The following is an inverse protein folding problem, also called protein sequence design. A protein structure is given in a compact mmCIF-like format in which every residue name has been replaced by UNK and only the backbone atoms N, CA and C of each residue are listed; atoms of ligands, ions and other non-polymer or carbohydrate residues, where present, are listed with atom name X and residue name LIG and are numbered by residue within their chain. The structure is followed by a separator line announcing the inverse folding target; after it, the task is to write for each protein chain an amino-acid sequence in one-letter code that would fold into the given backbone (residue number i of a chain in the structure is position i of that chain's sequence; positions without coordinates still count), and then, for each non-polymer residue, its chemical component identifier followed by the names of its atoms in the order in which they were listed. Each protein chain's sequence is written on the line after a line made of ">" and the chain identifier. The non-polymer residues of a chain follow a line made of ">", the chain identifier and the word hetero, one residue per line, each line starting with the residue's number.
data_IF_625794987181
#
_entry.id   IF_625794987181
#
_cell.length_a   1.000
_cell.length_b   1.000
_cell.length_c   1.000
_cell.angle_alpha   90.00
_cell.angle_beta   90.00
_cell.angle_gamma   90.00
#
_symmetry.space_group_name_H-M   'P 1'
#
loop_
_entity.id
_entity.type
_entity.pdbx_description
1 polymer ?
#
# COMPACT_ATOMS: atom_id res chain seq x y z
N UNK A 1 1.07 -7.18 3.79
CA UNK A 1 1.34 -7.46 5.92
C UNK A 1 2.42 -6.20 6.06
N UNK A 2 1.73 -6.18 7.27
CA UNK A 2 3.04 -5.14 8.60
C UNK A 2 4.37 -5.42 7.84
N UNK A 3 4.92 -7.09 8.58
CA UNK A 3 6.78 -6.76 8.20
C UNK A 3 7.18 -6.24 7.15
N UNK A 4 6.46 -6.54 5.96
CA UNK A 4 6.89 -6.38 4.68
C UNK A 4 6.75 -4.00 4.72
N UNK A 5 6.48 -3.69 5.29
CA UNK A 5 6.10 -2.02 5.56
C UNK A 5 7.07 -1.96 6.82
N UNK A 6 7.96 -2.24 7.35
CA UNK A 6 8.06 -2.11 8.59
C UNK A 6 10.00 -2.36 8.79
N UNK A 7 10.20 -3.39 7.36
CA UNK A 7 11.26 -4.02 6.81
C UNK A 7 12.76 -2.57 6.49
N UNK A 8 13.73 -2.62 7.16
CA UNK A 8 15.02 -2.45 6.66
C UNK A 8 14.66 -0.84 5.33
N UNK A 9 14.35 -1.80 4.56
CA UNK A 9 14.38 -1.12 3.03
C UNK A 9 12.52 -0.43 2.70
N UNK A 10 11.76 -0.50 3.95
CA UNK A 10 10.77 0.04 3.84
C UNK A 10 10.42 1.53 4.39
N UNK A 11 9.57 2.34 3.88
CA UNK A 11 8.88 3.75 4.29
C UNK A 11 7.77 3.59 4.43
N UNK A 12 7.35 4.55 5.45
CA UNK A 12 5.98 4.63 5.94
C UNK A 12 5.34 5.70 6.24
N UNK A 13 4.71 6.22 5.19
CA UNK A 13 4.30 8.19 6.06
C UNK A 13 3.65 7.91 7.14
N UNK A 14 3.98 9.10 8.07
CA UNK A 14 3.21 9.34 9.81
C UNK A 14 1.78 9.70 9.43
N UNK A 15 1.61 9.59 10.83
CA UNK A 15 -0.20 9.95 11.19
C UNK A 15 -0.99 9.47 10.43
N UNK A 16 -1.13 8.41 8.96
CA UNK A 16 -2.31 7.89 8.57
C UNK A 16 -3.35 7.38 9.14
N UNK A 17 -4.66 7.33 9.12
CA UNK A 17 -5.54 6.57 9.79
C UNK A 17 -5.93 5.39 9.47
N UNK A 18 -6.51 4.23 9.86
CA UNK A 18 -7.15 2.71 8.94
C UNK A 18 -8.13 3.71 7.97
N UNK A 19 -8.27 2.48 7.49
CA UNK A 19 -9.19 3.03 5.92
C UNK A 19 -9.13 4.58 5.13
N UNK A 20 -7.66 4.19 5.07
CA UNK A 20 -6.54 6.04 4.36
C UNK A 20 -6.56 5.46 2.91
N UNK A 21 -6.93 5.83 1.72
CA UNK A 21 -6.43 5.11 0.30
C UNK A 21 -4.68 5.44 0.22
N UNK A 22 -4.22 4.91 -0.36
CA UNK A 22 -3.05 4.86 -0.62
C UNK A 22 -2.18 4.25 -1.44
N UNK A 23 -1.62 5.06 -1.62
CA UNK A 23 -0.13 4.41 -3.72
C UNK A 23 0.70 4.11 -2.65
N UNK A 24 0.75 2.66 -3.20
CA UNK A 24 2.27 1.78 -3.00
C UNK A 24 3.59 1.57 -3.58
N UNK A 25 4.33 2.44 -3.42
CA UNK A 25 5.62 2.48 -4.23
C UNK A 25 6.66 1.12 -3.70
N UNK A 26 7.63 1.04 -4.99
CA UNK A 26 9.11 0.71 -4.21
C UNK A 26 10.16 1.10 -4.34
N UNK A 27 11.20 0.63 -4.24
CA UNK A 27 12.52 1.52 -4.02
C UNK A 27 13.23 1.65 -5.59
N UNK A 28 13.22 2.81 -5.47
CA UNK A 28 13.75 2.59 -7.20
C UNK A 28 13.17 3.37 -8.33
N UNK A 29 11.30 3.01 -8.07
CA UNK A 29 10.47 3.57 -8.78
C UNK A 29 9.84 4.85 -8.79
N UNK A 30 9.64 5.42 -9.60
CA UNK A 30 8.68 7.02 -9.78
C UNK A 30 7.17 6.59 -9.40
N UNK A 31 6.67 5.53 -10.41
CA UNK A 31 5.47 5.49 -10.19
C UNK A 31 5.07 4.57 -9.44
N UNK A 32 3.70 4.36 -8.75
CA UNK A 32 2.98 3.42 -8.13
C UNK A 32 2.78 2.58 -8.45
N UNK A 33 2.81 1.20 -7.63
CA UNK A 33 2.66 0.14 -8.50
C UNK A 33 1.10 -0.53 -7.92
N UNK A 34 0.67 -0.22 -7.21
CA UNK A 34 -0.66 -0.34 -6.76
C UNK A 34 -1.38 0.54 -5.42
N UNK A 35 -2.55 0.49 -5.89
CA UNK A 35 -3.61 1.23 -4.56
C UNK A 35 -3.98 0.46 -3.54
N UNK A 36 -3.71 0.85 -2.40
CA UNK A 36 -3.93 0.07 -0.85
C UNK A 36 -5.04 1.03 -0.48
N UNK A 37 -5.61 -0.11 0.34
CA UNK A 37 -6.55 0.74 1.68
C UNK A 37 -5.80 0.20 3.05
N UNK A 38 -5.57 1.44 3.57
CA UNK A 38 -5.35 0.86 5.04
C UNK A 38 -6.29 0.08 5.95
N UNK A 39 -5.69 -0.65 6.92
CA UNK A 39 -6.43 -2.03 7.30
C UNK A 39 -6.14 -1.17 8.96
N UNK A 40 -5.45 -0.45 9.34
CA UNK A 40 -5.04 -0.17 10.62
C UNK A 40 -4.02 1.34 10.42
N UNK A 41 -4.28 1.92 11.44
CA UNK A 41 -3.30 2.75 11.77
C UNK A 41 -2.07 2.92 11.44
N UNK A 42 -0.59 3.92 10.56
CA UNK A 42 0.11 3.79 10.42
C UNK A 42 1.83 3.66 11.62
N UNK A 43 0.74 3.98 12.97
CA UNK A 43 1.54 3.71 13.97
C UNK A 43 1.40 2.30 14.32
N UNK A 44 -0.18 1.79 14.52
CA UNK A 44 -0.30 0.35 14.90
C UNK A 44 0.59 -0.55 13.91
N UNK A 45 0.94 -0.03 12.53
CA UNK A 45 1.27 -1.38 11.43
C UNK A 45 2.89 -1.31 11.81
N UNK A 46 3.68 -0.21 12.26
CA UNK A 46 4.58 -0.17 13.15
C UNK A 46 4.76 -0.92 14.35
N UNK A 47 3.99 -0.54 15.24
CA UNK A 47 4.07 -0.99 16.56
C UNK A 47 3.48 -2.62 17.10
N UNK A 48 2.54 -2.77 15.73
CA UNK A 48 1.93 -4.29 16.19
C UNK A 48 2.77 -5.62 15.53
N UNK A 49 3.36 -4.65 14.12
CA UNK A 49 4.42 -5.53 13.28
C UNK A 49 3.65 -7.10 12.63
N UNK A 50 2.26 -7.43 12.43
CA UNK A 50 1.80 -8.56 12.36
C UNK A 50 0.55 -8.26 11.41
N UNK A 51 0.09 -9.15 10.96
CA UNK A 51 -0.97 -9.18 10.05
C UNK A 51 -1.19 -8.24 9.04
N UNK A 52 -2.10 -8.16 8.40
CA UNK A 52 -2.42 -7.02 7.01
C UNK A 52 -2.54 -5.38 7.30
N UNK A 53 -1.49 -4.56 7.06
CA UNK A 53 -1.69 -3.28 7.30
C UNK A 53 -2.11 -2.62 6.33
N UNK A 54 -2.04 -3.26 4.94
CA UNK A 54 -2.98 -2.39 3.77
C UNK A 54 -3.29 -3.42 3.06
N UNK A 55 -4.39 -3.87 2.66
CA UNK A 55 -5.32 -4.10 1.56
C UNK A 55 -4.90 -3.78 0.32
N UNK A 56 -4.71 -4.60 -1.14
CA UNK A 56 -4.72 -4.16 -2.12
C UNK A 56 -5.89 -4.80 -2.92
N UNK A 57 -5.86 -2.91 -3.17
CA UNK A 57 -7.22 -2.95 -4.15
C UNK A 57 -6.94 -2.93 -5.47
N UNK A 58 -6.36 -2.11 -6.27
CA UNK A 58 -5.46 -2.06 -7.43
C UNK A 58 -4.00 -2.32 -7.92
N UNK A 59 -3.64 -2.99 -8.54
CA UNK A 59 -2.08 -3.16 -8.99
C UNK A 59 -2.22 -3.03 -10.18
N UNK A 60 -0.60 -3.03 -11.01
CA UNK A 60 0.04 -2.91 -11.73
C UNK A 60 -0.33 -4.15 -13.16
N UNK A 61 -0.70 -3.95 -14.09
CA UNK A 61 -1.40 -5.77 -15.33
C UNK A 61 -2.44 -6.41 -14.51
N UNK A 62 -2.84 -5.66 -13.55
CA UNK A 62 -4.27 -6.48 -13.26
C UNK A 62 -5.57 -6.38 -14.25
N UNK A 63 -6.66 -6.53 -14.26
CA UNK A 63 -7.76 -6.57 -15.38
C UNK A 63 -8.03 -5.00 -15.22
N UNK A 64 -8.14 -4.65 -14.24
CA UNK A 64 -8.45 -3.19 -14.40
C UNK A 64 -7.34 -2.00 -15.51
N UNK A 65 -6.35 -1.91 -15.09
CA UNK A 65 -5.03 -1.78 -15.68
C UNK A 65 -4.67 -2.05 -17.28
N UNK A 66 -5.46 -3.20 -17.55
CA UNK A 66 -5.10 -3.71 -19.12
C UNK A 66 -6.58 -3.58 -19.50
N UNK A 67 -7.62 -2.68 -18.83
CA UNK A 67 -9.05 -2.17 -19.96
C UNK A 67 -8.39 -1.42 -20.73
N UNK A 68 -9.10 -1.43 -21.76
CA UNK A 68 -9.33 -0.57 -22.71
C UNK A 68 -10.24 0.39 -22.34
N UNK A 69 -10.05 2.00 -22.27
CA UNK A 69 -11.49 2.88 -22.06
C UNK A 69 -12.18 2.75 -22.80
N UNK A 70 -13.18 2.03 -23.35
CA UNK A 70 -13.99 2.48 -24.17
C UNK A 70 -14.83 4.10 -23.73
N UNK A 71 -14.23 5.00 -24.66
CA UNK A 71 -14.96 6.42 -24.27
C UNK A 71 -15.72 6.89 -25.43
#
# INVERSE_FOLDING_TARGET
>A
MCPGLTSKGARLEEALPANTIVGVFAEGKEHALAIGLTKMSTDDIKNINKDIGVENIHYLNDPLWKSSIES
#
